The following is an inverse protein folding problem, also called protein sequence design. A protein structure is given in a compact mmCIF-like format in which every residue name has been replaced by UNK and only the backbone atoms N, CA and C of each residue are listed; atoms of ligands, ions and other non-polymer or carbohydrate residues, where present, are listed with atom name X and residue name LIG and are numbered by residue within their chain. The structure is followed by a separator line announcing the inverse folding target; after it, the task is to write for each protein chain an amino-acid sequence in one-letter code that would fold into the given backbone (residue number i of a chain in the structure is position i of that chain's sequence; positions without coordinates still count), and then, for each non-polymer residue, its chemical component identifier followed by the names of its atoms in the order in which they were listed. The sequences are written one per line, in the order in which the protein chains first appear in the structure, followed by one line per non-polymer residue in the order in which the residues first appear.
data_IF_313602974134
#
_entry.id   IF_313602974134
#
_cell.length_a   1.000
_cell.length_b   1.000
_cell.length_c   1.000
_cell.angle_alpha   90.00
_cell.angle_beta   90.00
_cell.angle_gamma   90.00
#
_symmetry.space_group_name_H-M   'P 1'
#
loop_
_entity.id
_entity.type
_entity.pdbx_description
1 polymer ?
#
# COMPACT_ATOMS: atom_id res chain seq x y z
N UNK A 1 117.17 42.10 -31.93
CA UNK A 1 116.06 42.21 -32.88
C UNK A 1 115.36 41.62 -32.01
N UNK A 2 114.19 42.52 -31.55
CA UNK A 2 113.18 42.15 -30.67
C UNK A 2 111.84 42.49 -31.31
N UNK A 3 110.90 41.91 -31.69
CA UNK A 3 109.75 42.47 -32.23
C UNK A 3 108.36 41.44 -31.04
N UNK A 4 107.96 42.76 -30.46
CA UNK A 4 106.82 42.56 -29.50
C UNK A 4 105.75 42.19 -29.64
N UNK A 5 104.75 41.36 -29.40
CA UNK A 5 103.79 41.52 -29.95
C UNK A 5 102.70 41.58 -29.13
N UNK A 6 101.67 42.32 -29.68
CA UNK A 6 100.96 43.45 -28.50
C UNK A 6 99.38 42.62 -28.48
N UNK A 7 99.04 42.14 -27.69
CA UNK A 7 97.65 41.60 -27.75
C UNK A 7 96.86 42.78 -27.59
N UNK A 8 95.56 42.61 -28.56
CA UNK A 8 94.84 43.55 -28.29
C UNK A 8 93.72 43.00 -27.94
N UNK A 9 93.12 43.54 -26.50
CA UNK A 9 91.67 42.73 -25.67
C UNK A 9 90.73 43.35 -26.71
N UNK A 10 89.77 42.71 -26.87
CA UNK A 10 88.56 42.81 -27.11
C UNK A 10 87.65 43.28 -26.13
N UNK A 11 87.00 44.66 -26.31
CA UNK A 11 85.83 44.27 -24.93
C UNK A 11 84.68 43.83 -25.09
N UNK A 12 83.82 43.11 -24.06
CA UNK A 12 82.96 42.30 -24.07
C UNK A 12 81.99 43.33 -24.38
N UNK A 13 81.33 43.11 -25.59
CA UNK A 13 79.97 43.95 -25.89
C UNK A 13 78.92 43.31 -25.14
N UNK A 14 77.96 43.76 -24.12
CA UNK A 14 76.84 43.61 -23.27
C UNK A 14 75.86 43.49 -24.05
N UNK A 15 74.92 42.60 -24.82
CA UNK A 15 74.00 42.70 -25.61
C UNK A 15 72.68 43.10 -24.30
N UNK A 16 71.75 44.05 -24.91
CA UNK A 16 71.26 44.52 -24.09
C UNK A 16 70.30 44.43 -25.64
N UNK A 17 69.35 43.59 -25.22
CA UNK A 17 67.86 42.83 -26.12
C UNK A 17 66.97 43.86 -26.20
N UNK A 18 66.47 44.62 -26.95
CA UNK A 18 64.99 45.33 -27.55
C UNK A 18 64.21 44.96 -26.59
N UNK A 19 63.28 46.28 -25.93
CA UNK A 19 62.37 45.95 -24.89
C UNK A 19 60.89 45.21 -25.63
N UNK A 20 61.10 45.40 -27.33
CA UNK A 20 60.08 44.80 -27.75
C UNK A 20 60.23 42.88 -28.03
N UNK A 21 61.22 42.66 -27.61
CA UNK A 21 61.81 40.93 -27.64
C UNK A 21 61.04 40.64 -26.27
N UNK A 22 61.49 41.28 -25.37
CA UNK A 22 61.14 40.88 -23.93
C UNK A 22 59.48 40.54 -23.64
N UNK A 23 58.77 41.18 -24.35
CA UNK A 23 57.49 41.52 -24.46
C UNK A 23 56.26 40.41 -25.45
N UNK A 24 57.33 39.89 -26.23
CA UNK A 24 57.30 38.62 -27.08
C UNK A 24 57.24 37.39 -26.29
N UNK A 25 58.36 37.14 -25.54
CA UNK A 25 59.02 35.93 -24.72
C UNK A 25 58.03 35.70 -23.73
N UNK A 26 57.78 36.72 -22.87
CA UNK A 26 56.70 36.69 -21.85
C UNK A 26 54.86 36.63 -22.44
N UNK A 27 54.59 36.39 -23.82
CA UNK A 27 53.97 36.48 -24.14
C UNK A 27 53.82 34.82 -24.58
N UNK A 28 54.85 34.42 -25.07
CA UNK A 28 55.20 32.99 -25.04
C UNK A 28 54.56 32.25 -23.38
N UNK A 29 55.46 32.82 -22.86
CA UNK A 29 55.38 31.96 -21.48
C UNK A 29 54.01 31.80 -20.70
N UNK A 30 52.87 32.92 -21.39
CA UNK A 30 52.01 33.23 -20.61
C UNK A 30 51.19 32.30 -21.38
N UNK A 31 51.33 31.93 -22.86
CA UNK A 31 50.46 30.94 -23.63
C UNK A 31 50.67 29.38 -23.50
N UNK A 32 51.95 29.23 -22.79
CA UNK A 32 52.43 27.81 -22.41
C UNK A 32 51.73 27.48 -21.25
N UNK A 33 51.29 28.45 -20.30
CA UNK A 33 50.69 28.61 -19.11
C UNK A 33 49.20 28.53 -19.08
N UNK A 34 48.68 29.38 -20.03
CA UNK A 34 47.18 28.93 -20.69
C UNK A 34 46.94 27.54 -21.03
N UNK A 35 47.68 26.90 -21.96
CA UNK A 35 47.75 25.75 -22.34
C UNK A 35 47.95 24.50 -21.31
N UNK A 36 49.23 24.59 -20.41
CA UNK A 36 49.16 23.70 -19.40
C UNK A 36 47.64 23.87 -18.53
N UNK A 37 47.11 25.02 -18.33
CA UNK A 37 46.03 25.32 -17.77
C UNK A 37 44.71 24.09 -18.51
N UNK A 38 44.75 24.41 -19.27
CA UNK A 38 43.61 24.15 -20.36
C UNK A 38 43.93 22.31 -20.58
N UNK A 39 44.93 22.22 -20.80
CA UNK A 39 44.85 20.71 -20.58
C UNK A 39 44.84 20.11 -19.43
N UNK A 40 45.04 20.79 -18.19
CA UNK A 40 44.49 20.26 -16.62
C UNK A 40 42.93 20.50 -16.66
N UNK A 41 42.57 21.21 -17.20
CA UNK A 41 41.08 21.22 -17.15
C UNK A 41 40.53 20.18 -18.21
N UNK A 42 40.82 20.29 -19.08
CA UNK A 42 40.45 18.74 -20.45
C UNK A 42 40.39 17.84 -19.41
N UNK A 43 41.18 17.39 -18.82
CA UNK A 43 41.65 16.28 -18.30
C UNK A 43 41.16 16.13 -16.68
N UNK A 44 40.49 16.91 -16.14
CA UNK A 44 39.60 17.27 -15.02
C UNK A 44 37.54 17.24 -15.41
N UNK A 45 37.77 17.36 -16.84
CA UNK A 45 36.69 17.26 -17.03
C UNK A 45 36.30 15.87 -18.05
N UNK A 46 37.24 15.20 -18.23
CA UNK A 46 36.69 13.99 -18.60
C UNK A 46 36.58 13.09 -17.16
N UNK A 47 37.16 13.44 -16.28
CA UNK A 47 36.89 12.83 -14.82
C UNK A 47 35.91 12.66 -14.47
N UNK A 48 35.42 14.02 -14.41
CA UNK A 48 34.06 14.64 -14.22
C UNK A 48 33.05 13.78 -15.11
N UNK A 49 33.22 13.48 -16.26
CA UNK A 49 32.23 12.75 -17.09
C UNK A 49 31.96 11.44 -16.51
N UNK A 50 33.19 10.67 -16.23
CA UNK A 50 33.33 9.43 -15.71
C UNK A 50 32.49 8.97 -14.15
N UNK A 51 32.27 10.77 -13.74
CA UNK A 51 31.75 10.50 -12.20
C UNK A 51 30.09 10.61 -12.75
N UNK A 52 30.07 11.42 -13.51
CA UNK A 52 28.20 11.49 -14.09
C UNK A 52 27.80 10.89 -14.35
N UNK A 53 28.06 9.78 -15.40
CA UNK A 53 28.08 8.04 -16.28
C UNK A 53 27.71 6.88 -14.66
N UNK A 54 28.76 7.29 -13.87
CA UNK A 54 28.43 6.36 -12.53
C UNK A 54 27.39 6.79 -11.91
N UNK A 55 27.31 8.13 -11.92
CA UNK A 55 26.17 8.42 -10.96
C UNK A 55 24.50 8.38 -11.89
N UNK A 56 24.60 8.27 -13.05
CA UNK A 56 23.62 8.11 -13.83
C UNK A 56 23.04 6.22 -13.91
N UNK A 57 23.74 5.56 -13.49
CA UNK A 57 24.01 4.38 -13.38
C UNK A 57 23.19 3.93 -11.86
N UNK A 58 23.92 4.51 -10.93
CA UNK A 58 23.29 4.55 -9.59
C UNK A 58 21.99 4.88 -9.28
N UNK A 59 21.40 5.61 -9.95
CA UNK A 59 20.00 6.43 -10.15
C UNK A 59 19.31 5.56 -10.76
N UNK A 60 19.73 5.09 -11.66
CA UNK A 60 19.13 3.60 -12.54
C UNK A 60 18.99 2.53 -11.93
N UNK A 61 19.69 2.33 -10.87
CA UNK A 61 19.29 1.04 -10.27
C UNK A 61 18.50 1.59 -9.34
N UNK A 62 18.80 2.70 -8.01
CA UNK A 62 18.10 3.04 -7.52
C UNK A 62 16.18 2.85 -7.69
N UNK A 63 16.14 3.39 -9.15
CA UNK A 63 15.36 3.73 -9.52
C UNK A 63 14.64 2.17 -9.55
N UNK A 64 15.03 1.74 -10.36
CA UNK A 64 14.46 0.08 -10.48
C UNK A 64 14.26 -0.42 -9.06
N UNK A 65 15.14 -0.63 -7.76
CA UNK A 65 14.84 -0.95 -6.29
C UNK A 65 13.60 -0.58 -6.09
N UNK A 66 13.53 0.90 -6.19
CA UNK A 66 12.50 1.68 -5.19
C UNK A 66 10.71 0.94 -6.73
N UNK A 67 10.87 0.57 -7.59
CA UNK A 67 9.86 0.21 -8.61
C UNK A 67 9.66 -1.53 -8.14
N UNK A 68 10.58 -2.03 -7.45
CA UNK A 68 10.20 -3.87 -7.67
C UNK A 68 9.88 -3.53 -5.66
N UNK A 69 10.15 -2.72 -5.28
CA UNK A 69 10.03 -2.35 -3.66
C UNK A 69 8.11 -2.21 -3.57
N UNK A 70 7.73 -0.95 -4.99
CA UNK A 70 6.38 -0.78 -4.97
C UNK A 70 5.82 -1.86 -5.63
N UNK A 71 6.09 -2.71 -6.31
CA UNK A 71 5.72 -3.64 -6.72
C UNK A 71 4.85 -5.04 -5.89
N UNK A 72 6.06 -5.12 -4.74
CA UNK A 72 6.19 -6.19 -3.99
C UNK A 72 5.28 -5.50 -3.02
N UNK A 73 4.58 -4.47 -2.29
CA UNK A 73 4.07 -3.89 -1.58
C UNK A 73 2.58 -3.79 -2.02
N UNK A 74 2.26 -3.43 -3.46
CA UNK A 74 0.90 -3.59 -4.05
C UNK A 74 0.47 -4.71 -3.83
N UNK A 75 1.42 -5.83 -4.33
CA UNK A 75 0.88 -7.46 -4.36
C UNK A 75 0.55 -7.71 -2.95
N UNK A 76 0.87 -7.21 -1.90
CA UNK A 76 0.59 -8.01 -0.79
C UNK A 76 -0.56 -6.71 -0.15
N UNK A 77 -0.88 -5.73 -0.71
CA UNK A 77 -1.91 -4.92 0.23
C UNK A 77 -2.79 -5.49 -0.88
N UNK A 78 -3.20 -6.31 -2.11
CA UNK A 78 -3.98 -6.48 -2.90
C UNK A 78 -4.05 -8.24 -2.23
N UNK A 79 -3.37 -8.93 -1.50
CA UNK A 79 -3.57 -10.04 -0.74
C UNK A 79 -4.22 -10.05 0.63
N UNK A 80 -3.71 -8.70 1.25
CA UNK A 80 -4.88 -8.43 2.36
C UNK A 80 -5.93 -7.33 1.95
N UNK A 81 -6.98 -8.16 1.73
CA UNK A 81 -8.06 -7.66 1.72
C UNK A 81 -8.94 -7.63 2.96
N UNK A 82 -8.85 -5.82 2.63
CA UNK A 82 -9.47 -4.90 3.93
C UNK A 82 -11.16 -6.21 4.55
N UNK A 83 -10.86 -6.05 5.90
CA UNK A 83 -12.03 -7.49 6.57
C UNK A 83 -13.34 -6.54 6.37
N UNK A 84 -13.21 -5.57 5.58
CA UNK A 84 -14.13 -4.83 5.95
C UNK A 84 -14.98 -4.60 4.39
N UNK A 85 -13.87 -4.77 3.47
CA UNK A 85 -14.30 -4.45 2.15
C UNK A 85 -15.81 -5.74 1.76
N UNK A 86 -16.76 -4.99 0.89
CA UNK A 86 -17.81 -5.92 0.50
C UNK A 86 -17.58 -6.75 -0.09
N UNK A 87 -17.40 -7.86 0.47
CA UNK A 87 -16.83 -9.48 -0.67
C UNK A 87 -18.67 -10.04 -0.83
N UNK A 88 -18.65 -10.21 -1.98
CA UNK A 88 -19.64 -10.92 -3.03
C UNK A 88 -21.06 -11.51 -1.43
N UNK A 89 -20.47 -11.77 -0.66
CA UNK A 89 -21.28 -12.44 0.38
C UNK A 89 -21.84 -11.22 1.89
N UNK A 90 -21.14 -10.24 1.60
CA UNK A 90 -22.15 -9.08 2.04
C UNK A 90 -22.48 -8.33 1.46
N UNK A 91 -23.02 -8.75 0.14
CA UNK A 91 -24.13 -8.25 -0.39
C UNK A 91 -25.69 -8.05 -0.02
N UNK A 92 -25.99 -6.64 -0.06
CA UNK A 92 -27.86 -6.36 0.50
C UNK A 92 -28.60 -6.81 -0.26
N UNK A 93 -29.60 -8.14 0.44
CA UNK A 93 -30.47 -8.53 -0.41
C UNK A 93 -31.87 -8.54 -0.04
N UNK A 94 -32.75 -8.29 -0.41
CA UNK A 94 -34.04 -8.25 0.22
C UNK A 94 -34.54 -9.61 0.86
N UNK A 95 -35.34 -9.44 1.55
CA UNK A 95 -35.50 -10.92 2.73
C UNK A 95 -37.18 -10.88 2.60
N UNK A 96 -37.18 -12.22 2.98
CA UNK A 96 -38.53 -13.00 3.39
C UNK A 96 -39.29 -11.66 4.37
N UNK A 97 -40.74 -11.98 4.02
CA UNK A 97 -41.54 -11.61 5.23
C UNK A 97 -41.45 -11.88 6.63
N UNK A 98 -41.63 -13.69 6.57
CA UNK A 98 -41.06 -14.33 7.35
C UNK A 98 -39.61 -14.37 8.24
N UNK A 99 -39.23 -13.84 7.40
CA UNK A 99 -37.40 -13.75 8.26
C UNK A 99 -37.30 -12.48 8.69
N UNK A 100 -37.85 -11.41 7.88
CA UNK A 100 -38.08 -10.25 8.77
C UNK A 100 -39.08 -9.83 9.78
N UNK A 101 -39.84 -10.33 9.72
CA UNK A 101 -40.73 -10.61 11.41
C UNK A 101 -39.64 -11.29 12.57
N UNK A 102 -39.48 -11.89 12.10
CA UNK A 102 -38.55 -13.34 12.81
C UNK A 102 -37.31 -11.79 13.37
N UNK A 103 -36.60 -11.34 12.81
CA UNK A 103 -35.44 -10.66 13.15
C UNK A 103 -35.63 -9.47 13.67
N UNK A 104 -37.11 -9.39 13.83
CA UNK A 104 -37.68 -7.78 14.06
C UNK A 104 -37.73 -6.36 13.16
N UNK A 105 -36.81 -6.66 12.16
CA UNK A 105 -36.61 -5.53 11.17
C UNK A 105 -37.91 -5.38 10.21
N UNK A 106 -37.89 -4.18 9.26
CA UNK A 106 -38.62 -3.67 8.50
C UNK A 106 -39.07 -4.68 7.26
N UNK A 107 -39.94 -5.04 6.71
CA UNK A 107 -39.60 -5.81 6.12
C UNK A 107 -39.24 -5.64 4.79
N UNK A 108 -39.04 -4.23 4.06
CA UNK A 108 -38.35 -3.83 3.00
C UNK A 108 -36.68 -3.73 3.46
N UNK A 109 -36.49 -3.82 4.80
CA UNK A 109 -35.04 -4.08 5.18
C UNK A 109 -33.83 -4.87 4.13
N UNK A 110 -32.65 -4.52 3.16
CA UNK A 110 -31.91 -5.02 2.61
C UNK A 110 -30.63 -5.49 3.56
N UNK A 111 -30.75 -6.42 4.00
CA UNK A 111 -29.53 -7.56 5.00
C UNK A 111 -29.00 -8.21 3.95
N UNK A 112 -27.65 -8.20 4.30
CA UNK A 112 -26.76 -9.11 3.69
C UNK A 112 -27.02 -11.14 4.10
N UNK A 113 -26.94 -11.57 3.38
CA UNK A 113 -26.90 -13.34 4.23
C UNK A 113 -25.83 -13.47 5.36
N UNK A 114 -24.77 -12.49 5.18
CA UNK A 114 -23.89 -12.85 5.81
C UNK A 114 -24.41 -12.54 7.89
N UNK A 115 -25.48 -11.27 7.29
CA UNK A 115 -25.74 -10.75 8.63
C UNK A 115 -26.78 -11.23 9.15
N UNK A 116 -27.65 -12.04 8.23
CA UNK A 116 -28.75 -12.79 8.76
C UNK A 116 -28.40 -13.85 9.48
N UNK A 117 -27.22 -14.63 8.71
CA UNK A 117 -26.72 -15.65 9.66
C UNK A 117 -26.50 -15.36 10.89
N UNK A 118 -25.77 -14.08 11.47
CA UNK A 118 -24.84 -13.69 12.21
C UNK A 118 -25.73 -13.73 12.92
N UNK A 119 -27.06 -12.69 12.97
CA UNK A 119 -28.48 -12.55 13.68
C UNK A 119 -28.87 -13.67 13.93
N UNK A 120 -29.21 -14.86 13.53
CA UNK A 120 -29.81 -15.94 13.96
C UNK A 120 -28.77 -16.56 14.75
N UNK A 121 -27.26 -16.77 14.50
CA UNK A 121 -26.72 -17.51 15.56
C UNK A 121 -26.32 -16.50 16.86
N UNK A 122 -26.88 -15.25 17.41
CA UNK A 122 -26.62 -14.91 17.65
C UNK A 122 -28.22 -14.94 18.86
N UNK A 123 -29.22 -15.18 18.10
CA UNK A 123 -30.30 -15.62 18.72
C UNK A 123 -30.01 -16.89 19.73
N UNK A 124 -29.87 -17.93 18.92
CA UNK A 124 -29.62 -19.20 19.20
C UNK A 124 -28.60 -18.87 20.81
N UNK A 125 -27.62 -18.24 20.62
CA UNK A 125 -26.88 -18.00 21.94
C UNK A 125 -27.53 -17.50 22.64
N UNK A 126 -28.57 -16.38 22.66
CA UNK A 126 -29.20 -15.45 24.04
C UNK A 126 -30.45 -16.45 24.79
N UNK A 127 -30.48 -17.40 23.38
CA UNK A 127 -32.03 -18.52 23.85
C UNK A 127 -31.14 -19.73 24.23
N UNK A 128 -29.85 -20.13 24.48
CA UNK A 128 -29.33 -21.03 24.76
C UNK A 128 -29.67 -22.67 23.95
N UNK A 129 -30.07 -22.34 22.52
CA UNK A 129 -30.62 -23.50 21.85
C UNK A 129 -29.78 -24.36 21.44
N UNK A 130 -28.60 -24.53 21.79
CA UNK A 130 -27.27 -25.26 21.09
C UNK A 130 -27.55 -26.85 22.45
N UNK A 131 -27.26 -27.71 21.60
CA UNK A 131 -27.34 -29.19 22.37
C UNK A 131 -25.91 -29.12 22.99
N UNK A 132 -26.02 -29.49 24.30
CA UNK A 132 -25.18 -29.52 24.93
C UNK A 132 -23.93 -30.75 25.09
N UNK A 133 -24.43 -31.94 24.60
CA UNK A 133 -23.28 -33.33 24.12
C UNK A 133 -23.03 -32.66 22.54
N UNK A 134 -23.74 -32.32 21.53
CA UNK A 134 -23.52 -31.91 20.41
C UNK A 134 -23.52 -30.67 19.71
N UNK A 135 -22.50 -30.15 20.33
CA UNK A 135 -22.45 -28.66 20.13
C UNK A 135 -22.48 -27.88 18.73
N UNK A 136 -22.58 -29.17 17.92
CA UNK A 136 -23.02 -28.32 16.32
C UNK A 136 -24.25 -28.46 15.95
N UNK A 137 -25.15 -29.27 16.63
CA UNK A 137 -26.47 -29.52 16.33
C UNK A 137 -27.81 -28.29 17.23
N UNK A 138 -28.57 -28.15 17.36
CA UNK A 138 -29.74 -27.10 17.46
C UNK A 138 -31.15 -28.08 18.38
N UNK A 139 -31.38 -27.89 19.44
CA UNK A 139 -32.19 -28.49 20.29
C UNK A 139 -33.50 -27.59 19.84
N UNK A 140 -34.51 -27.29 18.65
CA UNK A 140 -35.17 -26.67 18.58
C UNK A 140 -37.07 -26.88 18.88
N UNK A 141 -36.93 -28.39 19.32
CA UNK A 141 -38.19 -28.95 19.85
C UNK A 141 -38.38 -28.45 21.13
N UNK A 142 -37.61 -27.98 22.26
CA UNK A 142 -38.05 -27.92 23.61
C UNK A 142 -38.63 -26.54 23.88
N UNK A 143 -38.31 -25.67 23.50
CA UNK A 143 -37.86 -23.87 23.69
C UNK A 143 -38.85 -23.37 22.67
N UNK A 144 -39.95 -22.20 23.29
CA UNK A 144 -41.04 -21.88 22.28
C UNK A 144 -40.15 -21.19 21.27
N UNK A 145 -39.41 -20.52 21.63
CA UNK A 145 -37.68 -19.94 20.92
C UNK A 145 -36.98 -20.81 19.68
N UNK A 146 -37.25 -21.91 20.31
CA UNK A 146 -36.70 -23.29 19.41
C UNK A 146 -37.49 -23.76 18.45
N UNK A 147 -38.62 -23.37 18.48
CA UNK A 147 -40.42 -23.91 17.56
C UNK A 147 -40.79 -22.68 16.52
N UNK A 148 -40.32 -21.43 16.95
CA UNK A 148 -40.63 -20.25 16.24
C UNK A 148 -39.22 -20.19 14.86
N UNK A 149 -37.91 -20.69 15.88
CA UNK A 149 -37.14 -20.70 14.52
C UNK A 149 -36.79 -22.04 13.68
N UNK A 150 -37.47 -23.09 14.12
CA UNK A 150 -38.05 -24.39 13.43
C UNK A 150 -39.29 -24.25 12.17
N UNK A 151 -40.26 -22.66 13.17
CA UNK A 151 -41.17 -22.96 12.32
C UNK A 151 -40.63 -22.10 10.37
N UNK A 152 -39.62 -21.40 11.03
CA UNK A 152 -39.34 -20.36 9.98
C UNK A 152 -38.48 -21.55 9.44
N UNK A 153 -37.20 -22.36 9.36
CA UNK A 153 -36.41 -22.83 8.91
C UNK A 153 -37.34 -24.18 8.17
N UNK A 154 -38.02 -24.76 8.39
CA UNK A 154 -39.07 -25.92 7.83
C UNK A 154 -37.97 -26.97 7.34
N UNK A 155 -37.33 -27.35 8.44
CA UNK A 155 -36.42 -28.28 8.08
C UNK A 155 -37.08 -29.64 7.13
N UNK A 156 -36.83 -29.73 6.05
CA UNK A 156 -37.38 -30.89 5.17
C UNK A 156 -36.98 -32.24 5.60
N UNK A 157 -37.04 -33.07 6.52
CA UNK A 157 -36.23 -34.61 6.52
C UNK A 157 -36.20 -34.34 8.07
N UNK A 158 -35.46 -35.84 8.39
CA UNK A 158 -35.10 -36.30 10.24
C UNK A 158 -34.08 -35.90 10.61
N UNK A 159 -33.42 -34.44 9.76
CA UNK A 159 -31.96 -33.98 9.97
C UNK A 159 -31.41 -33.29 11.01
N UNK A 160 -31.24 -33.22 12.06
CA UNK A 160 -30.79 -32.18 13.09
C UNK A 160 -30.29 -30.87 12.37
N UNK A 161 -31.08 -29.63 12.51
CA UNK A 161 -30.18 -28.43 12.32
C UNK A 161 -29.35 -27.62 13.14
N UNK A 162 -27.54 -28.14 12.07
CA UNK A 162 -26.90 -27.06 12.92
C UNK A 162 -26.50 -26.41 11.81
N UNK A 163 -24.95 -25.59 12.61
CA UNK A 163 -24.64 -24.48 11.67
C UNK A 163 -23.94 -24.44 10.36
N UNK A 164 -24.25 -26.21 10.14
CA UNK A 164 -23.36 -26.20 8.64
C UNK A 164 -24.43 -25.89 7.67
N UNK A 165 -25.48 -26.64 8.07
CA UNK A 165 -27.15 -26.64 7.90
C UNK A 165 -28.00 -25.71 7.33
N UNK A 166 -27.99 -24.44 8.14
CA UNK A 166 -28.62 -23.42 8.61
C UNK A 166 -28.96 -22.91 7.78
N UNK A 167 -27.60 -22.82 6.77
CA UNK A 167 -27.64 -21.69 5.47
C UNK A 167 -27.95 -22.00 4.45
N UNK A 168 -28.76 -23.68 4.11
CA UNK A 168 -29.43 -24.05 3.05
C UNK A 168 -30.74 -24.45 3.34
N UNK A 169 -31.07 -23.75 4.95
CA UNK A 169 -32.78 -23.72 5.31
C UNK A 169 -33.31 -22.48 4.93
N UNK A 170 -32.05 -21.48 5.53
CA UNK A 170 -32.08 -20.24 5.48
C UNK A 170 -32.01 -19.81 3.47
N UNK A 171 -31.83 -20.56 2.55
CA UNK A 171 -32.23 -20.32 1.01
C UNK A 171 -33.11 -19.99 0.21
N UNK A 172 -34.56 -20.42 0.78
CA UNK A 172 -35.94 -20.57 0.24
C UNK A 172 -36.74 -18.76 0.58
N UNK A 173 -35.55 -18.70 1.98
CA UNK A 173 -35.81 -17.08 2.60
C UNK A 173 -35.38 -15.54 1.61
N UNK A 174 -34.61 -16.37 0.87
CA UNK A 174 -33.85 -14.98 0.38
C UNK A 174 -34.89 -14.87 -1.69
N UNK A 175 -35.58 -14.41 -1.62
CA UNK A 175 -36.45 -14.34 -2.88
C UNK A 175 -35.44 -14.41 -3.92
N UNK A 176 -34.76 -14.84 -5.00
CA UNK A 176 -33.97 -15.33 -6.19
C UNK A 176 -34.34 -13.68 -6.77
N UNK A 177 -33.27 -12.55 -6.97
CA UNK A 177 -33.15 -11.27 -7.58
C UNK A 177 -33.23 -11.48 -8.49
N UNK A 178 -33.95 -12.04 -9.78
CA UNK A 178 -34.29 -11.42 -11.30
C UNK A 178 -34.75 -9.78 -10.79
N UNK A 179 -34.13 -9.65 -11.13
CA UNK A 179 -33.84 -7.47 -11.35
C UNK A 179 -34.79 -6.80 -10.70
N UNK A 180 -34.44 -6.23 -9.53
CA UNK A 180 -35.04 -5.44 -9.45
C UNK A 180 -34.32 -4.33 -8.88
N UNK A 181 -33.54 -3.49 -9.66
CA UNK A 181 -33.71 -1.95 -9.43
C UNK A 181 -32.94 -0.93 -8.64
N UNK A 182 -32.11 -0.32 -8.75
CA UNK A 182 -31.61 0.75 -8.00
C UNK A 182 -32.39 1.26 -6.59
N UNK A 183 -31.97 0.88 -5.59
CA UNK A 183 -32.35 2.38 -4.89
C UNK A 183 -30.99 2.93 -4.02
N UNK A 184 -31.19 4.13 -4.60
CA UNK A 184 -29.39 5.02 -4.01
C UNK A 184 -29.72 5.03 -2.98
N UNK A 185 -28.57 5.59 -1.86
CA UNK A 185 -28.78 5.57 -0.56
C UNK A 185 -29.54 7.40 -0.39
N UNK A 186 -30.15 7.19 0.50
CA UNK A 186 -30.95 8.69 1.02
C UNK A 186 -30.01 8.88 2.01
N UNK A 187 -29.09 10.05 1.61
CA UNK A 187 -28.62 10.72 2.84
C UNK A 187 -29.45 11.10 3.94
N UNK A 188 -29.31 10.93 5.26
CA UNK A 188 -29.33 11.97 6.33
C UNK A 188 -28.02 11.74 6.92
N UNK A 189 -27.47 12.96 6.76
CA UNK A 189 -26.57 13.62 7.68
C UNK A 189 -26.75 14.39 8.88
N UNK A 190 -26.49 13.48 9.86
CA UNK A 190 -26.21 15.18 11.08
C UNK A 190 -25.09 14.27 11.90
N UNK A 191 -23.89 14.98 12.42
CA UNK A 191 -23.50 14.46 13.44
C UNK A 191 -23.52 14.99 14.90
N UNK A 192 -23.39 14.27 15.86
CA UNK A 192 -23.36 14.41 17.26
C UNK A 192 -22.15 14.28 17.88
N UNK A 193 -21.27 14.59 18.13
CA UNK A 193 -20.49 14.86 19.28
C UNK A 193 -19.79 13.46 20.34
N UNK A 194 -18.76 13.74 20.20
CA UNK A 194 -17.48 13.35 20.96
C UNK A 194 -17.80 13.07 22.33
N UNK A 195 -17.64 11.88 22.94
CA UNK A 195 -17.26 11.69 24.36
C UNK A 195 -16.40 11.05 24.37
N UNK A 196 -15.27 10.91 25.20
CA UNK A 196 -14.50 10.19 24.99
C UNK A 196 -14.56 8.88 26.37
N UNK A 197 -13.52 7.71 26.32
CA UNK A 197 -13.64 6.60 26.93
C UNK A 197 -12.39 6.17 26.36
N UNK A 198 -11.01 5.77 27.45
CA UNK A 198 -9.78 5.37 27.41
C UNK A 198 -9.91 3.95 27.20
N UNK A 199 -9.14 3.37 26.92
CA UNK A 199 -8.62 1.93 26.24
C UNK A 199 -8.23 0.84 27.45
N UNK A 200 -9.27 0.17 27.66
CA UNK A 200 -8.44 -0.92 29.25
C UNK A 200 -7.49 -1.22 28.51
N UNK A 201 -6.35 -1.48 29.31
CA UNK A 201 -5.56 -2.55 28.99
C UNK A 201 -5.53 -4.23 29.83
N UNK A 202 -5.42 -5.14 29.31
CA UNK A 202 -5.75 -6.44 29.46
C UNK A 202 -4.44 -6.56 30.46
N UNK A 203 -4.85 -7.28 32.08
CA UNK A 203 -3.52 -7.63 32.81
C UNK A 203 -2.97 -8.70 32.38
N UNK A 204 -1.28 -8.00 32.59
CA UNK A 204 -0.35 -9.37 32.27
C UNK A 204 -0.77 -10.29 33.42
N UNK A 205 -0.98 -11.74 32.84
CA UNK A 205 -0.74 -12.88 33.73
C UNK A 205 1.08 -12.95 34.22
N UNK A 206 1.11 -12.92 35.76
CA UNK A 206 2.11 -13.65 36.23
C UNK A 206 2.30 -14.44 36.38
#
# INVERSE_FOLDING_TARGET
MSAQVASTDIPATTVTNPPAIDSIDKALESLEDFMKSHKAMVENGKQSLKELTTVKSAFAKARREVEKSLRKKSKVKSRISDPNKPTGFKKPIAISSALAKFLKVPNDELMSRTDVTKAINAYIKQHNLQNPEAKREFILNKSVEGKALNSLLSPTGDQPVSYFNLQRWLAPHFPKAEGAVAAAPAASATPAASAATPPRRKPARK
#
